data_IF_060353736672
#
_entry.id   IF_060353736672
#
_cell.length_a   1.000
_cell.length_b   1.000
_cell.length_c   1.000
_cell.angle_alpha   90.00
_cell.angle_beta   90.00
_cell.angle_gamma   90.00
#
_symmetry.space_group_name_H-M   'P 1'
#
loop_
_entity.id
_entity.type
_entity.pdbx_description
1 polymer ?
#
# COMPACT_ATOMS: atom_id res chain seq x y z
N UNK A 1 -11.92 -12.39 -4.69
CA UNK A 1 -12.23 -13.38 -5.13
C UNK A 1 -12.80 -13.40 -6.63
N UNK A 2 -12.47 -13.28 -7.50
CA UNK A 2 -12.88 -14.12 -8.99
C UNK A 2 -12.23 -14.71 -9.68
N UNK A 3 -11.09 -15.60 -9.21
CA UNK A 3 -11.08 -17.07 -10.47
C UNK A 3 -11.83 -18.19 -9.32
N UNK A 4 -12.27 -18.08 -8.30
CA UNK A 4 -12.35 -19.19 -7.08
C UNK A 4 -12.01 -20.02 -6.01
N UNK A 5 -10.91 -18.79 -5.60
CA UNK A 5 -9.87 -18.73 -4.60
C UNK A 5 -9.65 -17.87 -3.72
N UNK A 6 -8.94 -17.89 -2.68
CA UNK A 6 -9.46 -17.58 -1.29
C UNK A 6 -8.01 -16.60 -1.43
N UNK A 7 -8.20 -15.78 -0.09
CA UNK A 7 -7.28 -14.71 -0.01
C UNK A 7 -5.63 -15.08 0.34
N UNK A 8 -4.98 -15.13 -0.30
CA UNK A 8 -3.67 -15.52 -0.37
C UNK A 8 -2.33 -15.02 0.40
N UNK A 9 -1.51 -15.31 0.31
CA UNK A 9 0.30 -14.66 0.58
C UNK A 9 -0.10 -14.03 1.64
N UNK A 10 -0.87 -14.42 2.86
CA UNK A 10 -1.04 -14.03 4.34
C UNK A 10 -2.01 -12.84 4.26
N UNK A 11 -2.77 -12.67 3.13
CA UNK A 11 -3.90 -12.13 3.04
C UNK A 11 -5.40 -12.01 4.22
N UNK A 12 -5.44 -13.53 4.50
CA UNK A 12 -5.69 -13.92 5.69
C UNK A 12 -5.75 -13.57 6.89
N UNK A 13 -4.21 -13.40 6.83
CA UNK A 13 -3.92 -13.04 8.29
C UNK A 13 -4.00 -11.21 8.69
N UNK A 14 -3.61 -10.14 7.11
CA UNK A 14 -3.42 -8.97 7.46
C UNK A 14 -5.16 -8.59 7.02
N UNK A 15 -6.66 -8.78 6.10
CA UNK A 15 -7.37 -8.00 6.03
C UNK A 15 -8.01 -8.42 7.04
N UNK A 16 -8.15 -9.22 8.27
CA UNK A 16 -8.93 -8.71 9.60
C UNK A 16 -8.95 -7.49 10.48
N UNK A 17 -7.06 -7.16 10.37
CA UNK A 17 -6.55 -5.73 11.03
C UNK A 17 -7.15 -4.91 10.18
N UNK A 18 -7.52 -4.86 9.16
CA UNK A 18 -8.57 -3.29 8.43
C UNK A 18 -9.41 -3.15 9.54
N UNK A 19 -9.70 -1.48 9.20
CA UNK A 19 -10.49 -0.71 10.45
C UNK A 19 -11.94 -1.39 9.57
N UNK A 20 -12.91 -1.85 10.58
CA UNK A 20 -13.99 -2.16 10.54
C UNK A 20 -14.24 -3.41 9.56
N UNK A 21 -15.24 -3.49 8.55
CA UNK A 21 -16.05 -4.46 7.59
C UNK A 21 -15.01 -4.52 6.72
N UNK A 22 -13.84 -3.39 6.29
CA UNK A 22 -12.72 -3.00 5.27
C UNK A 22 -12.70 -4.11 4.74
N UNK A 23 -11.72 -5.12 5.16
CA UNK A 23 -10.88 -6.23 4.89
C UNK A 23 -11.58 -7.79 4.43
N UNK A 24 -13.03 -7.68 5.53
CA UNK A 24 -13.83 -8.66 4.56
C UNK A 24 -14.78 -8.63 3.63
N UNK A 25 -15.01 -7.06 3.38
CA UNK A 25 -15.24 -6.38 2.07
C UNK A 25 -14.51 -6.97 1.24
N UNK A 26 -13.23 -6.53 1.26
CA UNK A 26 -11.68 -6.97 0.19
C UNK A 26 -11.61 -8.25 -0.21
N UNK A 27 -11.72 -9.10 0.83
CA UNK A 27 -11.70 -10.57 0.94
C UNK A 27 -12.57 -11.15 0.04
N UNK A 28 -14.06 -11.08 0.11
CA UNK A 28 -15.23 -11.42 -0.52
C UNK A 28 -15.36 -10.88 -1.43
N UNK A 29 -15.26 -9.40 -2.12
CA UNK A 29 -15.85 -9.18 -3.65
C UNK A 29 -14.50 -8.92 -4.48
N UNK A 30 -13.62 -8.97 -3.99
CA UNK A 30 -12.15 -8.94 -4.55
C UNK A 30 -11.82 -7.09 -5.49
N UNK A 31 -12.99 -6.23 -5.09
CA UNK A 31 -12.91 -5.49 -5.57
C UNK A 31 -11.20 -4.40 -5.41
N UNK A 32 -11.53 -3.71 -6.30
CA UNK A 32 -9.94 -2.88 -6.72
C UNK A 32 -10.01 -1.56 -5.49
N UNK A 33 -8.99 -1.77 -4.85
CA UNK A 33 -8.64 -0.07 -4.32
C UNK A 33 -7.51 0.84 -4.96
N UNK A 34 -7.72 2.19 -4.80
CA UNK A 34 -6.55 3.11 -4.84
C UNK A 34 -5.77 3.64 -4.10
N UNK A 35 -4.79 4.19 -4.50
CA UNK A 35 -3.81 4.58 -3.33
C UNK A 35 -4.37 5.02 -2.22
N UNK A 36 -5.47 6.21 -2.50
CA UNK A 36 -6.12 6.76 -1.15
C UNK A 36 -6.87 5.60 0.19
N UNK A 37 -7.28 5.28 -0.49
CA UNK A 37 -8.12 3.61 -0.12
C UNK A 37 -6.91 2.93 1.05
N UNK A 38 -5.77 2.55 -0.16
CA UNK A 38 -4.50 1.75 0.47
C UNK A 38 -3.51 2.54 1.73
N UNK A 39 -3.68 3.43 1.75
CA UNK A 39 -3.28 4.91 2.43
C UNK A 39 -3.63 5.00 3.97
N UNK A 40 -5.46 5.10 3.91
CA UNK A 40 -6.28 5.29 4.93
C UNK A 40 -6.49 3.80 5.39
N UNK A 41 -6.64 3.02 5.17
CA UNK A 41 -6.43 1.45 5.69
C UNK A 41 -5.33 1.10 6.34
N UNK A 42 -4.06 2.07 6.32
CA UNK A 42 -2.64 1.47 6.70
C UNK A 42 -2.08 0.20 5.77
N UNK A 43 -2.88 -0.12 4.37
CA UNK A 43 -2.05 -1.44 3.27
C UNK A 43 -0.49 -0.20 3.08
N UNK A 44 -0.51 0.87 3.04
CA UNK A 44 0.38 1.42 2.34
C UNK A 44 1.16 2.63 3.29
N UNK A 45 1.79 2.94 3.95
CA UNK A 45 2.82 3.82 4.89
C UNK A 45 3.13 4.99 4.44
N UNK A 46 3.36 5.08 3.03
CA UNK A 46 3.96 6.10 2.42
C UNK A 46 3.42 6.69 0.85
N UNK A 47 3.15 7.50 0.50
CA UNK A 47 3.18 7.87 -1.02
C UNK A 47 3.80 8.65 -1.67
N UNK A 48 4.06 8.77 -2.55
CA UNK A 48 5.17 9.66 -3.76
C UNK A 48 4.30 9.69 -5.04
N UNK A 49 4.66 10.70 -6.02
CA UNK A 49 4.44 11.21 -7.24
C UNK A 49 4.97 10.02 -8.01
N UNK A 50 4.16 9.60 -9.09
CA UNK A 50 4.82 8.71 -10.24
C UNK A 50 6.22 8.78 -10.68
N UNK A 51 6.44 10.05 -11.20
CA UNK A 51 7.04 10.88 -11.53
C UNK A 51 8.78 10.72 -11.08
N UNK A 52 8.60 10.37 -9.32
CA UNK A 52 9.74 10.21 -8.55
C UNK A 52 10.03 9.20 -8.31
N UNK A 53 9.36 8.10 -8.77
CA UNK A 53 10.47 7.00 -8.32
C UNK A 53 11.32 6.21 -8.68
N UNK A 54 12.39 6.95 -9.89
CA UNK A 54 13.14 6.79 -10.67
C UNK A 54 14.51 7.14 -9.49
N UNK A 55 14.17 8.61 -8.88
CA UNK A 55 15.10 9.31 -8.35
C UNK A 55 14.80 8.54 -6.94
N UNK A 56 13.91 8.44 -6.46
CA UNK A 56 13.27 7.65 -5.02
C UNK A 56 14.39 6.13 -5.26
N UNK A 57 14.45 5.18 -6.23
CA UNK A 57 15.16 4.11 -6.31
C UNK A 57 16.56 4.64 -6.64
N UNK A 58 17.27 5.90 -7.03
CA UNK A 58 18.68 5.60 -7.21
C UNK A 58 19.11 6.39 -5.83
N UNK A 59 18.26 7.35 -4.83
CA UNK A 59 18.68 7.52 -3.51
C UNK A 59 18.89 6.07 -2.34
N UNK A 60 17.69 5.28 -3.29
CA UNK A 60 17.71 4.12 -2.06
C UNK A 60 19.08 3.20 -1.92
N UNK A 61 19.57 2.80 -3.64
CA UNK A 61 20.24 2.40 -3.87
C UNK A 61 22.01 3.02 -3.71
N UNK A 62 21.93 4.22 -3.79
CA UNK A 62 23.01 4.98 -3.20
C UNK A 62 23.13 5.21 -1.50
N UNK A 63 22.07 5.49 -0.37
CA UNK A 63 22.05 5.33 0.66
C UNK A 63 22.15 3.84 1.37
N UNK A 64 21.21 3.03 0.78
CA UNK A 64 20.59 1.86 2.05
C UNK A 64 19.35 2.15 2.68
N UNK A 65 19.27 3.19 2.73
CA UNK A 65 18.56 3.52 4.11
C UNK A 65 17.09 4.24 3.69
N UNK A 66 16.06 3.62 3.63
CA UNK A 66 14.68 3.70 3.06
C UNK A 66 14.39 5.21 3.87
N UNK A 67 14.03 4.89 4.85
CA UNK A 67 13.37 6.30 6.01
C UNK A 67 14.23 7.56 5.20
N UNK A 68 15.47 7.71 5.11
CA UNK A 68 16.60 8.58 4.41
C UNK A 68 15.77 9.21 3.12
N UNK A 69 15.85 8.07 2.54
CA UNK A 69 15.52 8.31 0.88
C UNK A 69 13.94 8.71 0.59
N UNK A 70 13.24 7.64 1.66
CA UNK A 70 11.35 8.11 1.45
C UNK A 70 11.60 10.14 1.94
N UNK A 71 11.94 10.48 2.71
CA UNK A 71 11.52 11.49 3.58
C UNK A 71 11.72 12.57 2.29
N UNK A 72 12.39 12.48 1.44
CA UNK A 72 12.66 13.79 0.43
C UNK A 72 11.64 13.33 -0.62
N UNK A 73 10.85 12.28 -0.79
CA UNK A 73 9.85 12.16 -1.54
C UNK A 73 8.48 11.91 -1.48
N UNK A 74 8.02 11.75 -0.16
CA UNK A 74 6.88 11.10 0.54
C UNK A 74 5.93 12.64 0.74
N UNK A 75 4.56 12.61 -0.31
CA UNK A 75 3.79 13.40 0.11
C UNK A 75 2.56 13.20 0.92
N UNK A 76 1.74 13.31 1.14
CA UNK A 76 0.22 13.37 1.83
C UNK A 76 -0.65 12.66 1.17
N UNK A 77 -1.37 11.33 1.62
CA UNK A 77 -2.05 10.77 0.59
C UNK A 77 -3.21 11.95 0.41
N UNK A 78 -3.72 12.27 -0.37
CA UNK A 78 -5.46 13.04 -0.76
C UNK A 78 -6.41 12.44 -0.41
N UNK A 79 -7.62 12.82 0.33
CA UNK A 79 -8.79 12.59 0.68
C UNK A 79 -9.38 12.76 -0.64
#
# INVERSE_FOLDING_TARGET
VGIGFFPDVGASHLLPGLGGSFGMYLALTGNRIRYGDASWSGLATHTIKAQDQAGFLDRLVATGDPEAALRGFSVPARR
#
